data_IF_879637423831
#
_entry.id   IF_879637423831
#
_cell.length_a   1.000
_cell.length_b   1.000
_cell.length_c   1.000
_cell.angle_alpha   90.00
_cell.angle_beta   90.00
_cell.angle_gamma   90.00
#
_symmetry.space_group_name_H-M   'P 1'
#
loop_
_entity.id
_entity.type
_entity.pdbx_description
1 polymer ?
#
# COMPACT_ATOMS: atom_id res chain seq x y z
N UNK A 1 -12.36 3.29 52.83
CA UNK A 1 -13.67 2.29 52.62
C UNK A 1 -13.18 1.82 50.75
N UNK A 2 -12.24 1.22 51.09
CA UNK A 2 -11.44 -0.01 49.94
C UNK A 2 -12.78 -0.92 49.36
N UNK A 3 -12.88 -0.92 48.45
CA UNK A 3 -13.10 -2.27 47.18
C UNK A 3 -13.22 -3.41 47.54
N UNK A 4 -14.32 -4.03 48.09
CA UNK A 4 -14.69 -5.11 48.41
C UNK A 4 -15.54 -5.87 47.15
N UNK A 5 -14.63 -6.50 46.20
CA UNK A 5 -15.06 -6.55 44.81
C UNK A 5 -14.09 -7.36 43.58
N UNK A 6 -13.47 -8.69 44.30
CA UNK A 6 -12.65 -9.43 43.54
C UNK A 6 -12.79 -10.71 43.79
N UNK A 7 -14.12 -11.34 43.68
CA UNK A 7 -14.22 -12.75 44.61
C UNK A 7 -15.71 -13.52 43.35
N UNK A 8 -15.46 -13.17 42.01
CA UNK A 8 -15.73 -13.98 40.84
C UNK A 8 -14.55 -14.82 40.95
N UNK A 9 -14.54 -16.26 40.52
CA UNK A 9 -13.75 -17.30 39.88
C UNK A 9 -14.36 -16.57 38.63
N UNK A 10 -12.97 -16.72 37.75
CA UNK A 10 -13.24 -16.55 36.27
C UNK A 10 -13.43 -17.87 36.39
N UNK A 11 -14.91 -17.99 35.56
CA UNK A 11 -15.85 -19.09 35.16
C UNK A 11 -15.53 -19.49 33.46
N UNK A 12 -14.21 -18.61 32.92
CA UNK A 12 -13.61 -18.92 32.01
C UNK A 12 -13.55 -20.34 31.66
N UNK A 13 -14.56 -20.98 31.11
CA UNK A 13 -14.24 -22.20 30.07
C UNK A 13 -13.56 -22.07 28.99
N UNK A 14 -12.44 -22.55 29.13
CA UNK A 14 -11.49 -22.56 28.27
C UNK A 14 -11.75 -22.23 26.98
N UNK A 15 -11.54 -20.55 26.25
CA UNK A 15 -12.52 -20.05 24.96
C UNK A 15 -11.90 -20.48 23.93
N UNK A 16 -10.65 -21.02 23.92
CA UNK A 16 -10.49 -21.69 22.75
C UNK A 16 -10.39 -23.21 22.08
N UNK A 17 -11.25 -24.20 23.37
CA UNK A 17 -11.94 -25.16 22.83
C UNK A 17 -13.41 -25.71 22.29
N UNK A 18 -14.23 -24.12 22.60
CA UNK A 18 -14.92 -23.45 22.23
C UNK A 18 -15.06 -22.51 20.83
N UNK A 19 -14.00 -21.97 20.67
CA UNK A 19 -13.41 -21.17 19.47
C UNK A 19 -13.63 -21.73 18.25
N UNK A 20 -13.12 -23.13 18.52
CA UNK A 20 -12.69 -24.21 17.48
C UNK A 20 -13.76 -24.91 17.24
N UNK A 21 -14.70 -25.35 18.49
CA UNK A 21 -16.12 -26.27 17.80
C UNK A 21 -17.02 -25.18 17.35
N UNK A 22 -17.28 -23.94 17.55
CA UNK A 22 -18.18 -22.56 17.29
C UNK A 22 -17.95 -22.73 15.79
N UNK A 23 -16.50 -22.62 15.45
CA UNK A 23 -15.89 -22.74 13.77
C UNK A 23 -16.36 -23.81 12.95
N UNK A 24 -16.15 -25.41 13.49
CA UNK A 24 -16.49 -26.36 13.00
C UNK A 24 -17.77 -26.50 12.83
N UNK A 25 -18.73 -26.00 13.76
CA UNK A 25 -20.47 -26.19 13.65
C UNK A 25 -20.87 -24.92 12.88
N UNK A 26 -20.38 -24.10 12.48
CA UNK A 26 -20.83 -23.16 11.92
C UNK A 26 -20.44 -23.66 10.41
N UNK A 27 -19.61 -23.91 9.87
CA UNK A 27 -18.59 -24.61 8.84
C UNK A 27 -19.83 -25.92 8.47
N UNK A 28 -20.47 -26.67 9.65
CA UNK A 28 -21.38 -27.24 9.27
C UNK A 28 -22.57 -27.05 8.80
N UNK A 29 -23.35 -26.22 9.78
CA UNK A 29 -24.46 -25.53 9.27
C UNK A 29 -24.22 -25.06 7.96
N UNK A 30 -23.15 -24.37 7.16
CA UNK A 30 -23.63 -23.52 6.50
C UNK A 30 -23.16 -24.44 5.08
N UNK A 31 -23.54 -25.95 5.13
CA UNK A 31 -23.13 -26.91 3.90
C UNK A 31 -24.63 -27.58 4.22
N UNK A 32 -25.23 -27.51 2.76
CA UNK A 32 -26.47 -28.22 1.78
C UNK A 32 -27.00 -29.37 2.43
N UNK A 33 -25.66 -29.81 2.68
CA UNK A 33 -25.31 -31.45 2.95
C UNK A 33 -26.33 -31.14 4.52
N UNK A 34 -26.04 -30.73 5.30
CA UNK A 34 -26.68 -30.50 7.06
C UNK A 34 -27.97 -30.83 6.44
N UNK A 35 -28.83 -29.94 5.81
CA UNK A 35 -30.41 -29.97 5.43
C UNK A 35 -30.42 -30.86 5.25
N UNK A 36 -29.90 -31.00 4.43
CA UNK A 36 -30.28 -32.72 3.68
C UNK A 36 -30.60 -34.01 4.39
N UNK A 37 -29.37 -34.02 5.53
CA UNK A 37 -29.10 -34.79 6.35
C UNK A 37 -30.58 -34.95 7.32
N UNK A 38 -30.43 -33.64 7.86
CA UNK A 38 -31.83 -33.26 9.14
C UNK A 38 -33.01 -33.93 8.55
N UNK A 39 -33.32 -33.73 7.15
CA UNK A 39 -34.45 -34.03 6.26
C UNK A 39 -34.84 -35.19 6.06
N UNK A 40 -33.55 -35.58 5.92
CA UNK A 40 -33.56 -37.95 5.72
C UNK A 40 -33.87 -38.09 7.45
N UNK A 41 -33.61 -38.06 8.15
CA UNK A 41 -33.78 -38.39 9.26
C UNK A 41 -35.07 -38.08 10.02
N UNK A 42 -35.63 -36.66 9.81
CA UNK A 42 -37.15 -36.41 10.17
C UNK A 42 -38.30 -37.47 9.34
N UNK A 43 -37.82 -37.76 7.77
CA UNK A 43 -38.70 -38.48 7.08
C UNK A 43 -38.34 -39.86 7.18
N UNK A 44 -36.95 -40.44 7.96
CA UNK A 44 -37.16 -41.66 8.50
C UNK A 44 -37.73 -42.07 9.81
N UNK A 45 -37.74 -41.12 10.71
CA UNK A 45 -38.26 -41.54 11.66
C UNK A 45 -40.01 -41.43 11.56
N UNK A 46 -40.33 -40.49 10.63
CA UNK A 46 -41.88 -40.52 10.15
C UNK A 46 -42.70 -41.94 10.00
N UNK A 47 -41.27 -42.23 8.62
CA UNK A 47 -41.43 -44.03 8.04
C UNK A 47 -41.58 -44.43 8.99
N UNK A 48 -40.48 -44.97 10.08
CA UNK A 48 -41.05 -45.92 10.84
C UNK A 48 -42.05 -45.73 11.82
N UNK A 49 -42.28 -44.84 12.43
CA UNK A 49 -43.44 -44.65 13.42
C UNK A 49 -44.70 -45.20 12.70
N UNK A 50 -44.81 -44.78 10.80
CA UNK A 50 -46.52 -44.82 9.97
C UNK A 50 -46.23 -46.62 9.82
N UNK A 51 -45.15 -46.99 9.53
CA UNK A 51 -44.97 -48.04 9.29
C UNK A 51 -45.30 -48.93 10.16
N UNK A 52 -44.90 -48.79 11.12
CA UNK A 52 -45.16 -49.11 12.78
C UNK A 52 -44.31 -50.62 12.65
N UNK A 53 -43.05 -50.30 12.89
CA UNK A 53 -42.07 -51.00 13.07
C UNK A 53 -42.68 -51.62 14.75
N UNK A 54 -42.58 -53.30 14.78
CA UNK A 54 -43.33 -54.24 15.68
C UNK A 54 -44.95 -53.74 16.29
N UNK A 55 -45.58 -53.36 15.21
CA UNK A 55 -47.08 -52.62 15.72
C UNK A 55 -47.20 -52.11 16.91
N UNK A 56 -46.20 -51.65 18.11
CA UNK A 56 -46.27 -50.79 19.24
C UNK A 56 -46.15 -49.12 17.77
N UNK A 57 -46.83 -48.62 17.91
CA UNK A 57 -46.96 -47.04 17.76
C UNK A 57 -46.34 -46.41 18.52
N UNK A 58 -44.90 -46.01 18.45
CA UNK A 58 -43.86 -45.66 19.69
C UNK A 58 -44.37 -44.05 19.70
N UNK A 59 -44.77 -43.31 18.56
CA UNK A 59 -45.10 -41.81 18.71
C UNK A 59 -46.05 -41.60 17.49
N UNK A 60 -47.47 -41.81 17.89
CA UNK A 60 -48.28 -41.75 17.33
C UNK A 60 -48.60 -40.33 16.79
N UNK A 61 -49.43 -39.81 15.99
CA UNK A 61 -49.84 -38.61 14.94
C UNK A 61 -50.28 -37.69 17.02
N UNK A 62 -49.70 -36.65 16.73
CA UNK A 62 -48.62 -35.15 16.31
C UNK A 62 -47.54 -35.78 16.52
N UNK A 63 -46.60 -36.76 16.62
CA UNK A 63 -45.62 -37.12 16.85
C UNK A 63 -44.90 -36.28 18.04
N UNK A 64 -45.03 -36.51 19.16
CA UNK A 64 -44.40 -35.61 20.39
C UNK A 64 -43.23 -35.64 20.63
N UNK A 65 -42.85 -37.52 20.25
CA UNK A 65 -41.33 -37.52 20.47
C UNK A 65 -40.56 -36.51 19.90
N UNK A 66 -40.56 -36.31 18.47
CA UNK A 66 -40.21 -35.56 17.99
C UNK A 66 -40.28 -34.48 17.94
N UNK A 67 -41.40 -33.85 18.48
CA UNK A 67 -41.45 -32.44 19.25
C UNK A 67 -40.51 -32.19 20.43
N UNK A 68 -40.33 -33.28 21.15
CA UNK A 68 -39.77 -33.10 22.27
C UNK A 68 -38.27 -33.00 21.97
N UNK A 69 -37.89 -33.43 21.18
CA UNK A 69 -36.51 -33.43 20.29
C UNK A 69 -36.00 -32.17 19.77
N UNK A 70 -36.83 -31.86 19.09
CA UNK A 70 -36.85 -30.40 18.40
C UNK A 70 -36.73 -29.30 19.20
N UNK A 71 -37.79 -29.10 20.14
CA UNK A 71 -37.70 -27.72 21.31
C UNK A 71 -36.62 -27.98 21.98
N UNK A 72 -35.89 -29.55 22.46
CA UNK A 72 -34.82 -29.56 23.35
C UNK A 72 -33.30 -28.79 22.56
N UNK A 73 -33.23 -29.70 21.36
CA UNK A 73 -32.56 -28.80 20.38
C UNK A 73 -32.27 -27.62 20.32
N UNK A 74 -32.99 -26.46 20.22
CA UNK A 74 -33.49 -25.44 19.66
C UNK A 74 -32.96 -24.94 21.59
N UNK A 75 -33.77 -25.38 22.68
CA UNK A 75 -32.99 -24.52 23.68
C UNK A 75 -31.75 -24.88 24.00
N UNK A 76 -30.97 -25.88 23.85
CA UNK A 76 -29.55 -26.31 24.09
C UNK A 76 -28.62 -25.01 22.74
N UNK A 77 -29.32 -25.38 21.74
CA UNK A 77 -29.12 -24.06 20.55
C UNK A 77 -28.87 -22.85 20.68
N UNK A 78 -30.23 -21.96 21.65
CA UNK A 78 -29.55 -20.89 22.25
C UNK A 78 -28.69 -20.17 23.08
N UNK A 79 -27.53 -21.30 24.09
CA UNK A 79 -27.16 -20.60 24.99
C UNK A 79 -25.37 -20.69 24.00
N UNK A 80 -25.82 -21.89 22.90
CA UNK A 80 -24.42 -22.25 21.92
C UNK A 80 -24.15 -21.23 21.10
N UNK A 81 -25.26 -20.33 20.57
CA UNK A 81 -25.64 -19.58 19.27
C UNK A 81 -25.00 -18.48 20.54
N UNK A 82 -25.49 -17.82 21.58
CA UNK A 82 -24.93 -16.66 22.61
C UNK A 82 -23.44 -16.79 22.67
N UNK A 83 -22.85 -17.90 22.77
CA UNK A 83 -21.51 -17.82 23.14
C UNK A 83 -20.88 -17.70 21.55
N UNK A 84 -21.32 -18.08 20.54
CA UNK A 84 -20.93 -18.12 19.84
C UNK A 84 -20.62 -16.79 18.58
N UNK A 85 -22.00 -16.30 19.31
CA UNK A 85 -22.40 -14.73 19.31
C UNK A 85 -21.09 -13.34 19.71
N UNK A 86 -21.08 -13.34 21.13
CA UNK A 86 -19.97 -12.72 22.10
C UNK A 86 -18.67 -12.99 21.30
N UNK A 87 -18.35 -14.14 21.17
CA UNK A 87 -16.35 -14.13 20.28
C UNK A 87 -16.72 -13.27 18.93
N UNK A 88 -17.87 -13.31 18.37
CA UNK A 88 -17.93 -13.32 16.92
C UNK A 88 -17.78 -11.12 17.28
N UNK A 89 -18.41 -10.75 17.77
CA UNK A 89 -18.50 -9.35 18.14
C UNK A 89 -17.07 -8.79 18.96
N UNK A 90 -16.59 -9.86 19.86
CA UNK A 90 -15.10 -9.51 20.30
C UNK A 90 -14.26 -9.47 18.90
N UNK A 91 -14.05 -9.83 18.13
CA UNK A 91 -13.52 -10.17 16.89
C UNK A 91 -13.71 -9.16 16.25
N UNK A 92 -14.65 -8.79 15.74
CA UNK A 92 -15.59 -7.25 14.72
C UNK A 92 -15.12 -6.40 15.52
N UNK A 93 -15.05 -6.46 16.75
CA UNK A 93 -14.60 -5.11 17.81
C UNK A 93 -13.03 -4.88 17.22
N UNK A 94 -12.07 -5.83 17.37
CA UNK A 94 -10.75 -5.84 17.19
C UNK A 94 -10.85 -5.49 15.71
N UNK A 95 -10.90 -5.90 15.01
CA UNK A 95 -11.23 -5.79 13.52
C UNK A 95 -11.32 -4.06 13.19
N UNK A 96 -12.77 -4.04 13.78
CA UNK A 96 -13.15 -2.44 13.36
C UNK A 96 -12.04 -1.62 14.14
N UNK A 97 -11.55 -1.70 15.31
CA UNK A 97 -10.33 -0.75 16.12
C UNK A 97 -9.26 -0.80 14.90
N UNK A 98 -8.27 -1.95 14.45
CA UNK A 98 -7.80 -2.15 13.38
C UNK A 98 -7.96 -1.24 12.37
N UNK A 99 -8.96 -1.25 11.83
CA UNK A 99 -9.39 -0.80 10.69
C UNK A 99 -9.39 0.67 10.21
N UNK A 100 -10.09 1.49 11.61
CA UNK A 100 -9.75 2.66 12.21
C UNK A 100 -8.41 3.58 12.46
N UNK A 101 -7.48 2.94 13.23
CA UNK A 101 -6.31 2.89 13.35
C UNK A 101 -5.54 2.67 11.74
N UNK A 102 -5.38 1.70 10.50
CA UNK A 102 -4.91 1.94 9.22
C UNK A 102 -5.80 3.19 9.01
N UNK A 103 -7.06 3.76 8.67
CA UNK A 103 -7.83 4.38 8.53
C UNK A 103 -6.98 6.03 8.54
N UNK A 104 -6.38 6.09 9.88
CA UNK A 104 -5.63 7.26 10.08
C UNK A 104 -4.66 7.66 9.53
N UNK A 105 -4.05 6.19 9.47
CA UNK A 105 -2.61 5.74 8.74
C UNK A 105 -2.51 6.39 7.28
N UNK A 106 -3.29 5.43 6.78
CA UNK A 106 -3.53 5.97 5.00
C UNK A 106 -4.41 7.09 5.21
N UNK A 107 -4.35 8.51 5.57
CA UNK A 107 -5.45 9.75 5.99
C UNK A 107 -3.59 10.51 6.04
N UNK A 108 -3.25 10.08 6.93
CA UNK A 108 -1.48 11.04 7.26
C UNK A 108 -0.91 11.03 6.33
N UNK A 109 -0.57 9.25 5.51
CA UNK A 109 0.45 9.21 4.20
C UNK A 109 -0.41 9.87 3.13
N UNK A 110 -1.48 10.13 3.06
CA UNK A 110 -1.93 11.10 1.46
C UNK A 110 -1.82 12.35 1.90
N UNK A 111 -2.03 12.82 3.05
CA UNK A 111 -1.55 14.14 3.60
C UNK A 111 -0.53 14.61 3.07
N UNK A 112 0.67 13.55 3.56
CA UNK A 112 2.24 13.48 3.60
C UNK A 112 2.12 13.71 2.15
N UNK A 113 1.85 12.95 1.27
CA UNK A 113 2.31 12.97 0.13
C UNK A 113 1.62 14.06 -0.74
N UNK A 114 0.63 14.37 -0.37
CA UNK A 114 0.10 15.82 -1.00
C UNK A 114 0.81 16.80 -0.84
N UNK A 115 1.25 16.99 0.35
CA UNK A 115 2.47 18.28 0.58
C UNK A 115 3.51 17.89 -0.05
N UNK A 116 4.24 16.37 -0.36
CA UNK A 116 5.48 16.62 -1.05
C UNK A 116 5.36 16.77 -2.07
N UNK A 117 3.94 16.43 -2.96
CA UNK A 117 3.91 16.94 -4.32
C UNK A 117 3.51 18.16 -4.14
N UNK A 118 2.75 19.13 -3.64
CA UNK A 118 2.82 20.68 -3.93
C UNK A 118 4.39 20.68 -3.65
N UNK A 119 5.43 20.53 -2.53
CA UNK A 119 6.79 20.83 -2.61
C UNK A 119 7.30 20.66 -3.78
N UNK A 120 7.54 19.41 -4.67
CA UNK A 120 7.80 19.27 -5.64
C UNK A 120 7.61 19.99 -7.18
N UNK A 121 5.78 19.98 -6.69
CA UNK A 121 5.57 21.32 -8.14
C UNK A 121 6.20 22.71 -8.07
N UNK A 122 6.36 23.50 -6.69
CA UNK A 122 6.92 24.18 -6.60
C UNK A 122 8.59 24.39 -6.79
N UNK A 123 9.20 23.35 -6.21
CA UNK A 123 10.69 23.51 -7.24
C UNK A 123 10.66 23.15 -8.68
N UNK A 124 9.76 22.13 -9.35
CA UNK A 124 9.77 22.10 -10.47
C UNK A 124 9.50 23.65 -11.31
N UNK A 125 8.38 24.02 -10.66
CA UNK A 125 8.01 25.14 -11.04
C UNK A 125 9.41 26.57 -11.15
N UNK A 126 10.61 26.62 -10.15
CA UNK A 126 11.40 27.50 -10.22
C UNK A 126 12.19 27.08 -11.16
N UNK A 127 12.45 25.64 -11.75
CA UNK A 127 13.39 25.16 -12.96
C UNK A 127 12.88 25.21 -14.45
N UNK A 128 12.16 24.84 -14.12
CA UNK A 128 10.90 24.81 -15.23
C UNK A 128 10.62 25.77 -16.04
N UNK A 129 10.95 27.04 -15.80
CA UNK A 129 10.59 28.48 -15.94
C UNK A 129 11.17 28.88 -17.42
N UNK A 130 10.00 28.87 -18.75
CA UNK A 130 10.58 28.81 -20.15
C UNK A 130 11.88 29.38 -20.17
N UNK A 131 11.66 30.80 -19.67
CA UNK A 131 13.30 31.26 -20.06
C UNK A 131 14.64 30.58 -19.28
N UNK A 132 14.27 30.30 -18.19
CA UNK A 132 15.78 29.51 -18.09
C UNK A 132 15.80 28.21 -18.79
N UNK A 133 14.84 27.48 -19.06
CA UNK A 133 15.09 26.38 -20.03
C UNK A 133 15.87 26.84 -21.36
N UNK A 134 15.55 28.40 -21.80
CA UNK A 134 15.81 28.70 -22.98
C UNK A 134 16.90 29.46 -22.84
N UNK A 135 17.53 29.86 -22.03
CA UNK A 135 18.80 30.24 -21.21
C UNK A 135 19.69 28.95 -21.48
N UNK A 136 19.61 28.18 -20.67
CA UNK A 136 20.37 27.00 -20.82
C UNK A 136 20.44 26.52 -21.88
N UNK A 137 19.56 26.27 -23.09
CA UNK A 137 19.59 25.64 -24.34
C UNK A 137 20.84 26.69 -25.42
N UNK A 138 20.22 27.86 -25.22
CA UNK A 138 21.30 28.94 -25.92
C UNK A 138 22.70 29.01 -25.32
N UNK A 139 22.70 28.84 -24.46
CA UNK A 139 24.63 28.79 -23.44
C UNK A 139 25.35 27.49 -24.03
N UNK A 140 24.09 26.37 -24.05
CA UNK A 140 25.15 25.62 -24.58
C UNK A 140 25.46 25.20 -25.89
N UNK A 141 24.32 26.19 -26.61
CA UNK A 141 24.32 25.35 -28.22
C UNK A 141 25.88 26.97 -28.34
N UNK A 142 25.62 27.66 -27.47
CA UNK A 142 26.75 29.53 -27.78
C UNK A 142 28.13 28.57 -27.45
N UNK A 143 28.28 27.96 -26.50
CA UNK A 143 29.52 26.91 -26.04
C UNK A 143 29.88 25.57 -27.11
N UNK A 144 28.88 25.14 -27.94
CA UNK A 144 29.21 23.80 -29.01
C UNK A 144 29.65 25.15 -30.17
N UNK A 145 28.80 25.75 -30.56
CA UNK A 145 29.53 27.07 -31.72
C UNK A 145 30.97 27.36 -31.16
N UNK A 146 31.23 27.86 -30.42
CA UNK A 146 32.52 28.25 -29.97
C UNK A 146 33.25 27.72 -29.99
N UNK A 147 33.48 25.68 -29.27
CA UNK A 147 34.16 24.67 -29.50
C UNK A 147 34.45 25.03 -31.20
N UNK A 148 33.39 24.84 -31.76
CA UNK A 148 33.09 24.55 -33.26
C UNK A 148 33.94 25.87 -34.20
N UNK A 149 34.34 26.99 -33.49
CA UNK A 149 35.30 28.07 -33.99
C UNK A 149 36.71 28.16 -33.47
N UNK A 150 36.96 27.77 -32.38
CA UNK A 150 38.54 27.51 -32.01
C UNK A 150 38.75 26.09 -33.01
N UNK A 151 38.57 25.48 -33.10
CA UNK A 151 39.02 24.32 -34.25
C UNK A 151 39.67 25.14 -35.71
N UNK A 152 38.85 26.65 -36.02
CA UNK A 152 39.21 27.22 -36.87
C UNK A 152 40.14 28.43 -37.16
N UNK A 153 41.52 28.29 -36.27
CA UNK A 153 42.25 29.35 -36.00
C UNK A 153 43.45 29.41 -37.17
N UNK A 154 43.40 30.31 -38.08
CA UNK A 154 44.53 30.99 -39.20
C UNK A 154 45.60 30.97 -38.46
N UNK A 155 46.55 30.56 -39.23
CA UNK A 155 47.82 29.95 -38.87
C UNK A 155 48.59 31.81 -39.04
N UNK A 156 49.12 32.34 -38.10
CA UNK A 156 49.72 33.71 -37.65
C UNK A 156 51.09 33.62 -38.31
N UNK A 157 51.39 34.51 -39.31
CA UNK A 157 52.95 34.80 -40.09
C UNK A 157 53.56 35.57 -39.19
N UNK A 158 54.77 35.66 -38.86
CA UNK A 158 55.25 36.45 -37.75
C UNK A 158 56.43 37.71 -38.33
N UNK A 159 56.00 38.55 -37.58
CA UNK A 159 56.42 39.87 -37.90
C UNK A 159 57.97 40.28 -37.22
N UNK A 160 58.61 40.51 -38.67
CA UNK A 160 59.97 41.40 -38.95
C UNK A 160 59.96 42.36 -37.74
N UNK A 161 60.98 42.69 -36.76
CA UNK A 161 61.57 43.90 -36.21
C UNK A 161 62.41 44.58 -36.78
N UNK A 162 62.15 45.72 -37.20
CA UNK A 162 63.11 46.83 -37.75
C UNK A 162 63.26 47.87 -36.83
N UNK A 163 64.81 47.57 -37.02
CA UNK A 163 65.46 48.25 -35.71
C UNK A 163 65.73 49.79 -36.04
N UNK A 164 66.25 50.63 -34.76
CA UNK A 164 66.05 52.18 -35.40
C UNK A 164 68.15 52.70 -35.03
N UNK A 165 68.60 52.49 -35.86
CA UNK A 165 69.96 52.92 -35.81
C UNK A 165 70.42 53.42 -37.64
N UNK A 166 69.96 54.30 -37.88
CA UNK A 166 70.53 55.18 -38.84
C UNK A 166 70.36 57.01 -38.75
N UNK A 167 71.19 57.12 -37.65
CA UNK A 167 70.94 58.67 -37.30
C UNK A 167 72.68 58.75 -36.82
N UNK A 168 73.77 59.62 -37.80
CA UNK A 168 74.77 59.94 -37.29
C UNK A 168 76.02 59.32 -37.50
N UNK A 169 76.65 60.18 -39.11
CA UNK A 169 78.01 60.11 -39.43
C UNK A 169 78.40 59.83 -41.03
N UNK A 170 78.58 60.65 -41.56
CA UNK A 170 79.96 61.73 -41.35
C UNK A 170 80.03 62.82 -42.55
N UNK A 171 80.94 63.98 -42.19
CA UNK A 171 80.93 64.88 -42.66
C UNK A 171 82.05 64.86 -43.81
N UNK A 172 81.71 65.42 -45.35
CA UNK A 172 82.74 66.62 -45.91
C UNK A 172 84.26 66.47 -45.85
N UNK A 173 85.18 66.49 -46.96
CA UNK A 173 85.01 66.04 -48.56
C UNK A 173 86.43 66.01 -49.17
N UNK A 174 86.57 65.65 -49.95
CA UNK A 174 87.97 66.50 -51.09
C UNK A 174 88.24 65.28 -52.24
N UNK A 175 87.70 66.52 -53.74
CA UNK A 175 88.86 66.35 -54.65
C UNK A 175 88.84 64.96 -55.58
N UNK A 176 88.76 65.28 -56.88
CA UNK A 176 89.31 64.72 -58.31
C UNK A 176 90.53 64.78 -58.36
N UNK A 177 90.86 63.90 -59.50
CA UNK A 177 91.85 63.86 -60.53
C UNK A 177 90.78 63.23 -61.81
N UNK A 178 90.36 63.38 -63.20
CA UNK A 178 91.00 63.25 -64.04
C UNK A 178 91.92 62.14 -64.59
N UNK A 179 92.06 61.70 -65.98
CA UNK A 179 91.60 61.58 -67.21
C UNK A 179 91.00 60.21 -67.48
N UNK A 180 91.16 60.05 -68.93
CA UNK A 180 92.01 60.92 -70.35
C UNK A 180 91.19 61.60 -71.09
#
# INVERSE_FOLDING_TARGET
MELKSRLLPNLAGDPDLFGRFAERFARYMGTANFLLYMTVVVIVWIALNVVGLFGLKWDPYPFILLNLFFSTQASYAAPLILLAQNRQDDRDRVQIEQDRTRNERNLADTEYLTREVAALRISLREVATRDFVRSELRSLLEELINISDDDAEPVREPRTSRNPATQALKTVPAKRPANP
#
